data_IF_851285319379
#
_entry.id   IF_851285319379
#
_cell.length_a   1.000
_cell.length_b   1.000
_cell.length_c   1.000
_cell.angle_alpha   90.00
_cell.angle_beta   90.00
_cell.angle_gamma   90.00
#
_symmetry.space_group_name_H-M   'P 1'
#
loop_
_entity.id
_entity.type
_entity.pdbx_description
1 polymer ?
#
# COMPACT_ATOMS: atom_id res chain seq x y z
N UNK A 1 95.14 24.36 14.93
CA UNK A 1 93.73 25.26 15.00
C UNK A 1 92.12 24.57 15.84
N UNK A 2 92.27 24.41 17.19
CA UNK A 2 91.06 23.64 17.44
C UNK A 2 90.16 24.13 17.15
N UNK A 3 88.87 23.21 16.81
CA UNK A 3 87.71 23.54 15.90
C UNK A 3 86.69 23.32 17.71
N UNK A 4 86.01 24.37 17.92
CA UNK A 4 85.23 24.57 19.29
C UNK A 4 84.17 24.10 19.11
N UNK A 5 84.17 23.13 19.62
CA UNK A 5 82.73 22.80 19.23
C UNK A 5 81.71 23.21 20.63
N UNK A 6 80.76 24.17 20.00
CA UNK A 6 80.06 24.76 20.86
C UNK A 6 78.82 23.36 21.75
N UNK A 7 78.95 23.65 22.95
CA UNK A 7 78.09 22.09 23.31
C UNK A 7 76.19 22.52 22.82
N UNK A 8 75.48 21.45 22.15
CA UNK A 8 74.32 21.99 21.98
C UNK A 8 73.32 22.14 23.47
N UNK A 9 72.53 22.79 23.45
CA UNK A 9 72.03 23.13 24.95
C UNK A 9 71.02 21.31 25.34
N UNK A 10 71.13 20.99 26.36
CA UNK A 10 70.40 19.73 26.77
C UNK A 10 68.77 19.92 26.86
N UNK A 11 68.57 19.28 25.65
CA UNK A 11 67.28 18.46 25.34
C UNK A 11 66.40 17.87 26.67
N UNK A 12 65.60 18.85 26.99
CA UNK A 12 64.98 19.16 28.02
C UNK A 12 63.51 18.19 27.77
N UNK A 13 63.74 17.41 28.77
CA UNK A 13 62.33 16.16 28.26
C UNK A 13 61.02 16.71 28.18
N UNK A 14 60.77 18.04 28.80
CA UNK A 14 59.66 18.70 28.87
C UNK A 14 59.59 19.15 26.87
N UNK A 15 60.38 19.57 26.50
CA UNK A 15 60.17 20.16 25.16
C UNK A 15 59.82 18.91 24.67
N UNK A 16 60.19 17.84 24.85
CA UNK A 16 60.19 16.47 24.16
C UNK A 16 58.39 16.07 24.03
N UNK A 17 58.07 16.49 25.20
CA UNK A 17 56.93 16.41 25.71
C UNK A 17 55.83 16.96 25.07
N UNK A 18 55.91 18.79 25.17
CA UNK A 18 55.04 19.36 24.15
C UNK A 18 54.84 19.80 23.10
N UNK A 19 56.28 19.11 22.47
CA UNK A 19 56.49 18.71 20.72
C UNK A 19 55.51 17.53 20.20
N UNK A 20 55.34 16.70 21.21
CA UNK A 20 54.53 15.44 20.79
C UNK A 20 53.27 15.56 21.38
N UNK A 21 52.91 16.35 22.28
CA UNK A 21 51.55 16.71 22.35
C UNK A 21 51.06 17.36 21.38
N UNK A 22 51.91 18.35 20.58
CA UNK A 22 51.75 19.72 19.98
C UNK A 22 51.17 18.35 18.64
N UNK A 23 52.24 17.70 18.12
CA UNK A 23 51.84 16.59 16.73
C UNK A 23 50.70 15.85 17.15
N UNK A 24 50.68 15.53 18.30
CA UNK A 24 49.07 14.73 18.74
C UNK A 24 47.83 15.43 18.37
N UNK A 25 47.99 16.86 18.84
CA UNK A 25 46.81 17.55 18.37
C UNK A 25 46.78 18.26 16.92
N UNK A 26 47.39 18.36 16.22
CA UNK A 26 47.82 18.29 14.60
C UNK A 26 47.36 17.57 14.00
N UNK A 27 47.60 16.08 14.23
CA UNK A 27 46.89 14.55 13.61
C UNK A 27 45.41 15.04 14.28
N UNK A 28 45.20 14.51 15.08
CA UNK A 28 43.49 15.14 15.46
C UNK A 28 43.36 15.87 15.16
N UNK A 29 43.23 17.42 14.78
CA UNK A 29 42.79 18.27 14.04
C UNK A 29 42.42 18.18 12.25
N UNK A 30 43.88 17.34 12.17
CA UNK A 30 43.52 17.12 10.63
C UNK A 30 43.04 15.81 10.52
N UNK A 31 42.62 15.31 11.29
CA UNK A 31 41.90 13.60 11.11
C UNK A 31 40.49 14.64 11.06
N UNK A 32 39.92 15.17 12.15
CA UNK A 32 38.59 15.91 12.04
C UNK A 32 38.00 17.12 10.71
N UNK A 33 39.60 17.51 10.37
CA UNK A 33 38.99 18.15 8.75
C UNK A 33 39.23 17.44 7.70
N UNK A 34 39.63 15.92 7.73
CA UNK A 34 39.35 15.18 6.79
C UNK A 34 38.05 14.32 6.96
N UNK A 35 37.51 14.16 8.14
CA UNK A 35 35.82 13.89 8.42
C UNK A 35 34.93 14.63 7.97
N UNK A 36 35.49 16.10 8.16
CA UNK A 36 34.47 17.28 8.03
C UNK A 36 34.64 17.56 6.19
N UNK A 37 35.53 17.49 5.60
CA UNK A 37 36.10 17.15 4.30
C UNK A 37 35.06 16.07 3.53
N UNK A 38 35.36 14.55 3.91
CA UNK A 38 34.28 14.00 3.49
C UNK A 38 33.07 14.06 3.95
N UNK A 39 32.64 14.51 4.69
CA UNK A 39 31.08 15.07 5.02
C UNK A 39 30.61 15.72 3.88
N UNK A 40 31.53 16.74 3.61
CA UNK A 40 30.95 17.93 2.78
C UNK A 40 31.06 17.42 1.39
N UNK A 41 31.73 16.71 0.86
CA UNK A 41 31.80 16.22 -0.52
C UNK A 41 30.95 14.82 -0.19
N UNK A 42 30.56 13.85 0.76
CA UNK A 42 28.92 13.13 0.62
C UNK A 42 27.76 14.13 1.08
N UNK A 43 27.77 15.67 1.41
CA UNK A 43 26.69 16.46 1.56
C UNK A 43 26.15 17.37 0.03
N UNK A 44 27.75 17.39 -0.91
CA UNK A 44 27.48 17.96 -2.54
C UNK A 44 27.06 16.71 -3.11
N UNK A 45 27.53 15.69 -3.22
CA UNK A 45 27.38 15.00 -4.12
C UNK A 45 26.46 13.79 -3.86
N UNK A 46 25.46 14.45 -2.44
CA UNK A 46 24.20 13.35 -1.79
C UNK A 46 23.45 13.40 -3.36
N UNK A 47 22.99 14.33 -4.24
CA UNK A 47 21.94 14.28 -4.96
C UNK A 47 22.79 12.86 -6.07
N UNK A 48 24.02 12.57 -6.35
CA UNK A 48 24.69 12.42 -7.09
C UNK A 48 24.80 10.55 -6.72
N UNK A 49 25.14 10.39 -5.04
CA UNK A 49 25.04 9.33 -4.90
C UNK A 49 23.47 7.97 -4.18
N UNK A 50 22.53 9.07 -4.47
CA UNK A 50 21.61 9.25 -4.12
C UNK A 50 21.03 8.42 -5.32
N UNK A 51 21.13 9.37 -6.52
CA UNK A 51 20.56 9.01 -7.74
C UNK A 51 21.23 7.65 -8.18
N UNK A 52 22.20 7.69 -7.84
CA UNK A 52 22.60 6.29 -8.78
C UNK A 52 22.13 4.53 -7.55
N UNK A 53 21.41 5.22 -6.31
CA UNK A 53 20.97 4.40 -5.42
C UNK A 53 19.34 4.33 -6.16
N UNK A 54 19.19 5.31 -6.59
CA UNK A 54 17.45 5.10 -6.74
C UNK A 54 16.76 5.25 -8.42
N UNK A 55 18.06 5.50 -9.05
CA UNK A 55 17.77 4.96 -10.49
C UNK A 55 18.22 3.25 -10.71
N UNK A 56 17.37 2.46 -10.96
CA UNK A 56 17.24 1.61 -11.71
C UNK A 56 17.51 2.15 -13.12
N UNK A 57 17.72 2.33 -14.06
CA UNK A 57 18.24 2.50 -15.11
C UNK A 57 17.61 1.11 -15.72
N UNK A 58 16.83 0.60 -15.20
CA UNK A 58 16.27 -0.05 -16.94
C UNK A 58 15.71 0.81 -17.81
N UNK A 59 16.25 0.94 -18.64
CA UNK A 59 15.62 1.01 -20.47
C UNK A 59 14.37 0.57 -20.29
N UNK A 60 13.56 1.61 -19.63
CA UNK A 60 12.17 1.80 -19.72
C UNK A 60 11.75 1.01 -21.47
N UNK A 61 11.58 0.02 -21.64
CA UNK A 61 11.37 -0.64 -23.17
C UNK A 61 10.18 -0.14 -23.24
N UNK A 62 10.43 0.80 -24.63
CA UNK A 62 9.26 1.70 -24.94
C UNK A 62 8.15 0.33 -25.09
N UNK A 63 7.45 0.86 -24.09
CA UNK A 63 5.74 0.35 -23.52
C UNK A 63 5.18 -0.08 -24.84
N UNK A 64 5.56 -1.99 -24.92
CA UNK A 64 5.35 -2.23 -25.40
C UNK A 64 3.92 -2.07 -25.39
N UNK A 65 2.77 -1.75 -25.91
CA UNK A 65 1.28 -1.69 -25.76
C UNK A 65 0.83 -2.57 -25.64
N UNK A 66 1.57 -3.35 -26.82
CA UNK A 66 0.81 -4.48 -27.88
C UNK A 66 1.31 -5.98 -26.59
N UNK A 67 2.08 -5.96 -25.84
CA UNK A 67 2.31 -7.24 -24.69
C UNK A 67 1.23 -7.30 -24.45
N UNK A 68 0.10 -8.33 -24.68
CA UNK A 68 -0.78 -8.93 -24.81
C UNK A 68 -1.37 -9.37 -22.65
N UNK A 69 -2.12 -8.32 -22.50
CA UNK A 69 -2.54 -8.56 -21.19
C UNK A 69 -2.82 -10.06 -20.49
N UNK A 70 -1.99 -10.73 -20.08
CA UNK A 70 -1.80 -12.08 -19.73
C UNK A 70 -2.52 -12.16 -18.30
N UNK A 71 -3.79 -12.53 -18.40
CA UNK A 71 -4.55 -12.60 -17.25
C UNK A 71 -3.82 -13.39 -15.68
N UNK A 72 -3.52 -12.81 -14.54
CA UNK A 72 -3.12 -13.24 -13.88
C UNK A 72 -3.91 -14.37 -12.33
N UNK A 73 -3.98 -14.85 -14.00
CA UNK A 73 -4.93 -15.81 -12.61
C UNK A 73 -4.11 -17.02 -11.90
N UNK A 74 -2.61 -17.07 -11.41
CA UNK A 74 -2.07 -16.91 -10.49
C UNK A 74 -2.45 -16.58 -9.01
N UNK A 75 -2.32 -15.25 -8.96
CA UNK A 75 -2.53 -14.34 -8.43
C UNK A 75 -3.76 -13.62 -7.88
N UNK A 76 -5.09 -14.55 -8.89
CA UNK A 76 -6.45 -14.58 -8.41
C UNK A 76 -6.32 -15.82 -7.69
N UNK A 77 -5.98 -16.72 -7.53
CA UNK A 77 -5.89 -17.93 -6.65
C UNK A 77 -5.08 -17.55 -5.18
N UNK A 78 -4.23 -16.71 -5.76
CA UNK A 78 -3.75 -16.61 -3.89
C UNK A 78 -4.09 -15.58 -3.24
N UNK A 79 -5.19 -14.11 -3.82
CA UNK A 79 -6.28 -13.54 -3.41
C UNK A 79 -7.30 -14.43 -2.72
N UNK A 80 -7.36 -15.28 -3.10
CA UNK A 80 -8.76 -15.94 -2.75
C UNK A 80 -8.35 -16.65 -1.61
N UNK A 81 -7.68 -17.33 -1.45
CA UNK A 81 -6.68 -18.09 -0.33
C UNK A 81 -6.41 -17.22 0.83
N UNK A 82 -5.55 -16.09 0.52
CA UNK A 82 -5.48 -14.80 1.44
C UNK A 82 -7.38 -14.75 2.15
N UNK A 83 -8.31 -14.18 1.00
CA UNK A 83 -9.33 -13.70 1.65
C UNK A 83 -9.74 -15.03 2.61
N UNK A 84 -10.00 -16.19 1.82
CA UNK A 84 -10.43 -17.55 2.96
C UNK A 84 -9.94 -17.72 3.83
N UNK A 85 -8.49 -17.64 4.34
CA UNK A 85 -8.05 -17.59 5.64
C UNK A 85 -8.45 -16.63 6.06
N UNK A 86 -8.26 -15.34 5.98
CA UNK A 86 -9.13 -13.95 6.45
C UNK A 86 -10.44 -14.46 7.10
N UNK A 87 -11.18 -14.90 6.47
CA UNK A 87 -12.86 -15.12 6.83
C UNK A 87 -12.75 -16.35 7.90
N UNK A 88 -11.72 -16.83 7.94
CA UNK A 88 -11.68 -18.04 8.93
C UNK A 88 -11.07 -17.49 10.49
N UNK A 89 -10.05 -16.19 10.24
CA UNK A 89 -9.85 -15.56 11.77
C UNK A 89 -10.79 -14.65 12.00
N UNK A 90 -11.45 -13.90 10.86
CA UNK A 90 -12.39 -12.88 11.08
C UNK A 90 -13.97 -13.28 10.91
N UNK A 91 -14.66 -13.74 11.80
CA UNK A 91 -15.65 -14.37 11.29
C UNK A 91 -17.04 -12.71 10.50
N UNK A 92 -16.12 -11.57 11.78
CA UNK A 92 -17.26 -10.44 11.35
C UNK A 92 -17.09 -9.60 9.48
N UNK A 93 -15.96 -10.18 9.09
CA UNK A 93 -15.96 -9.55 7.73
C UNK A 93 -16.84 -10.77 6.69
N UNK A 94 -17.21 -12.25 7.15
CA UNK A 94 -17.52 -12.90 6.48
C UNK A 94 -18.93 -12.56 5.68
N UNK A 95 -20.10 -12.46 5.73
CA UNK A 95 -20.66 -11.99 4.75
C UNK A 95 -20.37 -10.86 3.87
N UNK A 96 -19.79 -10.19 3.98
CA UNK A 96 -19.21 -8.74 3.06
C UNK A 96 -18.33 -9.44 2.31
N UNK A 97 -16.95 -10.58 2.76
CA UNK A 97 -16.17 -11.23 1.61
C UNK A 97 -16.95 -12.23 0.69
N UNK A 98 -18.10 -13.12 1.68
CA UNK A 98 -18.37 -14.36 0.65
C UNK A 98 -18.62 -13.83 -0.81
N UNK A 99 -19.71 -12.73 -1.45
CA UNK A 99 -19.85 -12.32 -2.75
C UNK A 99 -18.92 -12.14 -3.45
N UNK A 100 -17.93 -11.61 -2.62
CA UNK A 100 -16.87 -10.94 -3.20
C UNK A 100 -15.46 -12.45 -4.04
N UNK A 101 -15.80 -13.41 -2.98
CA UNK A 101 -15.08 -14.55 -3.23
C UNK A 101 -15.39 -15.45 -4.35
N UNK A 102 -16.79 -15.47 -4.34
CA UNK A 102 -17.22 -16.19 -5.74
C UNK A 102 -17.52 -15.52 -6.69
N UNK A 103 -17.29 -14.02 -6.85
CA UNK A 103 -17.17 -13.19 -8.38
C UNK A 103 -15.66 -14.01 -8.41
N UNK A 104 -14.66 -13.57 -7.25
CA UNK A 104 -13.12 -14.25 -7.77
C UNK A 104 -12.98 -15.46 -8.16
N UNK A 105 -14.01 -16.38 -7.52
CA UNK A 105 -13.55 -18.02 -7.76
C UNK A 105 -14.10 -18.32 -9.41
N UNK A 106 -15.52 -17.55 -9.72
CA UNK A 106 -16.17 -17.53 -11.23
C UNK A 106 -15.14 -17.08 -12.32
N UNK A 107 -14.37 -15.86 -11.54
CA UNK A 107 -13.48 -15.26 -12.35
C UNK A 107 -12.55 -16.43 -13.07
N UNK A 108 -11.59 -17.03 -12.07
CA UNK A 108 -10.72 -17.94 -12.03
C UNK A 108 -10.86 -18.86 -13.11
N UNK A 109 -12.06 -19.47 -13.01
CA UNK A 109 -13.03 -20.83 -13.66
C UNK A 109 -13.37 -20.49 -14.99
N UNK A 110 -13.56 -19.32 -15.39
CA UNK A 110 -13.66 -18.57 -16.78
C UNK A 110 -12.70 -19.00 -17.46
N UNK A 111 -12.68 -19.79 -18.93
CA UNK A 111 -11.90 -20.10 -19.97
C UNK A 111 -11.77 -18.51 -20.71
N UNK A 112 -10.64 -17.69 -20.75
CA UNK A 112 -10.29 -16.63 -21.27
C UNK A 112 -10.52 -16.26 -22.37
N UNK A 113 -10.67 -17.84 -23.48
CA UNK A 113 -10.94 -17.55 -24.73
C UNK A 113 -12.08 -17.60 -25.26
N UNK A 114 -13.09 -18.32 -23.93
CA UNK A 114 -14.50 -18.26 -24.30
C UNK A 114 -15.16 -16.89 -23.80
N UNK A 115 -15.08 -16.56 -22.56
CA UNK A 115 -15.83 -14.71 -22.30
C UNK A 115 -14.94 -13.87 -22.65
N UNK A 116 -13.84 -13.86 -22.99
CA UNK A 116 -13.32 -12.60 -23.49
C UNK A 116 -12.24 -12.19 -22.58
N UNK A 117 -10.82 -11.91 -22.60
CA UNK A 117 -9.79 -11.29 -22.15
C UNK A 117 -10.62 -9.62 -20.83
N UNK A 118 -11.27 -9.23 -21.92
CA UNK A 118 -11.77 -7.86 -21.60
C UNK A 118 -12.97 -7.56 -20.46
N UNK A 119 -13.55 -8.91 -20.95
CA UNK A 119 -14.40 -8.81 -19.55
C UNK A 119 -14.20 -9.73 -18.22
N UNK A 120 -13.18 -9.95 -18.38
CA UNK A 120 -12.47 -10.94 -17.20
C UNK A 120 -12.29 -9.48 -16.69
N UNK A 121 -11.35 -8.90 -17.24
CA UNK A 121 -10.68 -7.52 -17.05
C UNK A 121 -11.41 -6.47 -15.71
N UNK A 122 -12.58 -6.53 -16.61
CA UNK A 122 -13.15 -5.22 -16.41
C UNK A 122 -14.17 -6.29 -14.84
N UNK A 123 -14.61 -7.26 -15.01
CA UNK A 123 -14.79 -7.98 -13.75
C UNK A 123 -14.30 -7.96 -12.92
N UNK A 124 -12.82 -8.44 -12.72
CA UNK A 124 -12.17 -8.41 -11.55
C UNK A 124 -11.45 -7.03 -11.48
N UNK A 125 -11.32 -6.21 -11.90
CA UNK A 125 -11.29 -4.59 -11.65
C UNK A 125 -12.38 -4.21 -10.67
N UNK A 126 -13.69 -4.41 -11.10
CA UNK A 126 -14.77 -3.98 -10.21
C UNK A 126 -15.15 -5.05 -8.92
N UNK A 127 -14.16 -5.92 -9.19
CA UNK A 127 -14.04 -6.91 -7.59
C UNK A 127 -13.10 -6.55 -6.68
N UNK A 128 -11.86 -5.77 -7.50
CA UNK A 128 -11.00 -5.40 -6.47
C UNK A 128 -10.95 -4.14 -6.14
N UNK A 129 -12.18 -3.06 -6.71
CA UNK A 129 -12.62 -1.77 -6.01
C UNK A 129 -13.61 -1.94 -4.89
N UNK A 130 -14.38 -3.07 -5.23
CA UNK A 130 -15.21 -3.09 -3.87
C UNK A 130 -14.36 -3.83 -2.81
N UNK A 131 -13.58 -4.54 -3.07
CA UNK A 131 -12.12 -5.53 -2.16
C UNK A 131 -12.05 -3.84 -1.12
N UNK A 132 -11.33 -3.54 -2.27
CA UNK A 132 -10.49 -1.98 -1.72
C UNK A 132 -11.34 -1.08 -0.60
N UNK A 133 -12.51 -1.58 -1.08
CA UNK A 133 -13.56 -0.50 -0.12
C UNK A 133 -13.54 -1.02 1.09
N UNK A 134 -13.84 -2.13 0.63
CA UNK A 134 -14.58 -2.78 2.11
C UNK A 134 -13.04 -2.67 3.09
N UNK A 135 -11.81 -3.16 2.82
CA UNK A 135 -10.28 -2.84 3.82
C UNK A 135 -10.15 -1.66 3.78
N UNK A 136 -10.46 -0.35 3.20
CA UNK A 136 -9.90 0.78 3.44
C UNK A 136 -11.64 1.76 4.13
N UNK A 137 -12.51 1.21 4.32
CA UNK A 137 -13.83 1.74 5.49
C UNK A 137 -13.36 1.88 6.62
N UNK A 138 -14.00 3.33 7.13
CA UNK A 138 -13.68 3.74 8.39
C UNK A 138 -14.44 3.03 9.52
N UNK A 139 -14.72 2.22 9.22
CA UNK A 139 -15.21 0.68 10.29
C UNK A 139 -14.13 0.01 10.90
N UNK A 140 -13.11 0.15 10.26
CA UNK A 140 -11.88 -0.80 10.61
C UNK A 140 -11.33 -0.20 12.10
N UNK A 141 -11.06 -0.31 13.00
CA UNK A 141 -10.41 0.25 14.05
C UNK A 141 -8.70 0.21 13.83
N UNK A 142 -8.43 -1.46 13.44
CA UNK A 142 -6.74 -1.56 13.11
C UNK A 142 -7.23 -2.68 11.82
N UNK A 143 -5.97 -1.86 10.75
CA UNK A 143 -6.24 -2.49 9.51
C UNK A 143 -4.70 -3.07 9.56
N UNK A 144 -3.95 -3.84 10.82
CA UNK A 144 -2.89 -4.80 10.63
C UNK A 144 -3.35 -6.08 10.18
N UNK A 145 -4.41 -6.66 10.45
CA UNK A 145 -4.34 -7.79 10.15
C UNK A 145 -5.68 -8.06 8.43
N UNK A 146 -5.66 -6.91 7.91
CA UNK A 146 -5.29 -6.84 6.43
C UNK A 146 -4.91 -6.81 5.48
N UNK A 147 -3.58 -5.83 6.23
CA UNK A 147 -2.25 -5.55 5.30
C UNK A 147 -1.97 -7.04 4.47
N UNK A 148 -2.19 -8.69 4.42
CA UNK A 148 -1.75 -9.13 3.63
C UNK A 148 -2.38 -9.10 2.40
N UNK A 149 -3.93 -8.98 2.93
CA UNK A 149 -4.97 -8.86 1.63
C UNK A 149 -4.63 -7.57 0.67
N UNK A 150 -4.75 -6.79 1.73
CA UNK A 150 -4.06 -5.28 0.50
C UNK A 150 -2.78 -5.23 -0.50
N UNK A 151 -1.59 -6.05 0.00
CA UNK A 151 -0.45 -6.32 -0.68
C UNK A 151 -1.33 -7.07 -1.83
N UNK A 152 -1.79 -8.06 -1.82
CA UNK A 152 -2.19 -8.46 -2.72
C UNK A 152 -2.95 -8.11 -3.97
N UNK A 153 -4.14 -7.11 -3.33
CA UNK A 153 -4.87 -6.61 -4.13
C UNK A 153 -4.18 -5.40 -4.63
N UNK A 154 -3.21 -5.19 -3.99
CA UNK A 154 -2.29 -3.55 -4.66
C UNK A 154 -1.21 -4.14 -6.07
N UNK A 155 -0.92 -5.60 -5.38
CA UNK A 155 -0.14 -6.51 -7.07
C UNK A 155 -0.88 -6.52 -7.91
N UNK A 156 -2.36 -6.93 -7.70
CA UNK A 156 -3.27 -6.95 -9.02
C UNK A 156 -3.51 -5.77 -9.95
N UNK A 157 -3.65 -4.58 -9.07
CA UNK A 157 -3.67 -3.63 -9.40
C UNK A 157 -2.35 -2.50 -10.36
N UNK A 158 -1.25 -3.46 -9.60
CA UNK A 158 -0.08 -3.42 -10.74
C UNK A 158 -0.20 -3.84 -11.78
N UNK A 159 -0.35 -5.22 -11.80
CA UNK A 159 -0.02 -6.01 -12.79
C UNK A 159 -1.94 -5.86 -14.07
N UNK A 160 -2.75 -5.35 -13.61
CA UNK A 160 -3.56 -4.73 -14.35
C UNK A 160 -3.59 -3.20 -14.83
N UNK A 161 -2.71 -2.63 -14.63
CA UNK A 161 -1.99 -0.81 -14.87
C UNK A 161 -3.35 -0.11 -14.23
N UNK A 162 -3.81 -0.66 -13.50
CA UNK A 162 -4.78 0.25 -12.86
C UNK A 162 -4.36 1.06 -11.67
N UNK A 163 -4.92 2.08 -11.07
CA UNK A 163 -4.93 2.72 -9.94
C UNK A 163 -5.58 2.66 -8.83
N UNK A 164 -5.53 1.95 -7.63
CA UNK A 164 -6.08 1.55 -7.08
C UNK A 164 -7.25 3.02 -6.54
N UNK A 165 -9.10 3.50 -6.18
CA UNK A 165 -9.38 4.28 -6.21
C UNK A 165 -8.98 5.01 -4.73
N UNK A 166 -9.23 6.52 -5.12
CA UNK A 166 -8.61 7.41 -4.13
C UNK A 166 -9.57 7.25 -2.96
N UNK A 167 -9.04 7.72 -1.57
CA UNK A 167 -9.22 7.26 -0.86
C UNK A 167 -10.29 8.56 -0.50
N UNK A 168 -11.93 8.42 -0.71
CA UNK A 168 -12.60 9.66 -0.38
C UNK A 168 -12.59 10.26 1.00
N UNK A 169 -12.49 11.33 2.03
CA UNK A 169 -12.29 11.44 2.84
C UNK A 169 -13.84 11.51 3.80
N UNK A 170 -13.91 10.63 4.91
CA UNK A 170 -14.81 10.48 5.60
C UNK A 170 -15.78 11.51 5.65
N UNK A 171 -17.16 11.67 5.31
CA UNK A 171 -17.96 12.74 5.45
C UNK A 171 -17.99 13.42 6.81
N UNK A 172 -17.82 14.64 7.08
CA UNK A 172 -17.62 14.84 8.27
C UNK A 172 -19.07 14.88 8.98
N UNK A 173 -19.73 13.73 9.79
CA UNK A 173 -21.05 13.93 10.59
C UNK A 173 -21.02 15.11 11.42
N UNK A 174 -22.30 15.39 11.27
CA UNK A 174 -22.43 16.98 11.89
C UNK A 174 -22.62 16.33 13.00
N UNK A 175 -21.24 16.68 13.74
CA UNK A 175 -21.44 16.70 15.09
C UNK A 175 -21.99 18.22 15.70
N UNK A 176 -23.31 18.17 16.53
CA UNK A 176 -23.89 18.87 16.99
C UNK A 176 -25.36 17.84 17.14
N UNK A 177 -26.44 18.97 18.56
CA UNK A 177 -27.49 18.31 18.34
C UNK A 177 -28.71 19.51 17.33
N UNK A 178 -28.73 18.52 16.57
CA UNK A 178 -29.77 19.06 15.48
C UNK A 178 -31.23 18.17 15.94
N UNK A 179 -32.19 19.13 16.03
CA UNK A 179 -33.23 19.33 16.66
C UNK A 179 -33.95 18.23 15.29
N UNK A 180 -34.31 16.82 15.95
CA UNK A 180 -34.89 15.67 14.98
C UNK A 180 -36.18 16.74 14.17
N UNK A 181 -35.65 17.31 13.25
CA UNK A 181 -37.03 17.23 12.33
C UNK A 181 -37.92 16.07 12.20
N UNK A 182 -39.40 16.24 12.43
CA UNK A 182 -39.96 14.89 12.36
C UNK A 182 -39.85 13.98 10.98
N UNK A 183 -39.00 13.16 11.02
CA UNK A 183 -38.81 12.16 9.89
C UNK A 183 -40.03 11.57 9.60
N UNK A 184 -40.78 11.63 8.86
CA UNK A 184 -41.96 10.84 8.32
C UNK A 184 -41.31 9.74 7.84
N UNK A 185 -41.25 8.47 9.15
CA UNK A 185 -41.07 6.89 8.51
C UNK A 185 -41.52 6.38 7.72
N UNK A 186 -40.79 6.35 6.62
CA UNK A 186 -41.35 5.41 5.87
C UNK A 186 -42.12 4.52 6.10
N UNK A 187 -43.29 4.17 5.78
CA UNK A 187 -44.37 3.34 6.71
C UNK A 187 -44.28 2.04 6.34
N UNK A 188 -44.22 1.54 8.34
CA UNK A 188 -44.74 0.53 8.37
C UNK A 188 -44.67 -0.76 7.40
N UNK A 189 -44.03 -1.58 6.50
CA UNK A 189 -44.42 -2.90 5.73
C UNK A 189 -43.04 -3.77 6.00
N UNK A 190 -41.94 -3.53 7.04
CA UNK A 190 -40.90 -4.52 7.23
C UNK A 190 -41.59 -5.87 7.73
N UNK A 191 -43.03 -6.39 8.77
CA UNK A 191 -43.75 -7.26 9.26
C UNK A 191 -45.15 -7.69 8.13
N UNK A 192 -44.51 -7.95 6.88
CA UNK A 192 -46.11 -9.08 6.73
C UNK A 192 -45.41 -10.33 7.22
N UNK A 193 -45.71 -10.64 8.03
CA UNK A 193 -45.91 -12.26 8.41
C UNK A 193 -47.10 -12.94 7.65
N UNK A 194 -46.60 -13.93 7.47
CA UNK A 194 -47.56 -15.13 6.39
C UNK A 194 -49.34 -15.16 7.14
N UNK A 195 -50.09 -15.28 5.83
CA UNK A 195 -51.06 -15.85 5.77
C UNK A 195 -51.52 -16.28 4.07
N UNK A 196 -51.96 -17.96 4.44
CA UNK A 196 -52.06 -18.71 3.46
C UNK A 196 -53.26 -18.08 2.24
N UNK A 197 -52.92 -18.59 1.29
CA UNK A 197 -53.59 -18.54 -0.02
C UNK A 197 -55.05 -17.94 -0.07
N UNK A 198 -55.20 -17.10 -0.71
CA UNK A 198 -56.66 -16.39 -1.61
C UNK A 198 -56.86 -17.04 -2.48
N UNK A 199 -57.76 -18.22 -2.90
CA UNK A 199 -58.23 -18.65 -4.52
C UNK A 199 -58.11 -17.66 -5.28
N UNK A 200 -57.74 -18.11 -6.67
CA UNK A 200 -57.78 -17.58 -8.07
C UNK A 200 -59.71 -17.02 -8.09
N UNK A 201 -60.27 -15.92 -8.15
CA UNK A 201 -61.64 -15.76 -8.52
C UNK A 201 -61.82 -15.55 -10.11
N UNK A 202 -62.24 -16.44 -10.75
CA UNK A 202 -62.50 -16.25 -11.77
C UNK A 202 -63.25 -14.95 -12.55
N UNK A 203 -62.73 -14.56 -13.71
CA UNK A 203 -63.47 -13.23 -14.60
C UNK A 203 -64.95 -13.72 -14.92
N UNK A 204 -65.47 -13.12 -14.64
CA UNK A 204 -67.23 -12.92 -14.87
C UNK A 204 -67.42 -11.95 -16.25
N UNK A 205 -67.50 -13.21 -17.09
CA UNK A 205 -67.66 -13.01 -18.52
C UNK A 205 -69.16 -11.80 -19.03
N UNK A 206 -68.87 -10.38 -18.89
CA UNK A 206 -69.70 -9.57 -19.97
C UNK A 206 -71.28 -9.55 -20.05
N UNK A 207 -71.69 -8.87 -19.63
CA UNK A 207 -73.11 -7.76 -19.47
C UNK A 207 -73.23 -7.87 -21.45
N UNK A 208 -74.24 -8.26 -22.08
CA UNK A 208 -74.84 -7.85 -23.20
C UNK A 208 -75.67 -8.45 -24.32
#
# INVERSE_FOLDING_TARGET
MKTQEFPLPPKNRLDVVDTALLQQKEKQALKWLLILLVLTVFYESKDFLWSSLSMPEFPVPEVNTSLRRVFPSRRVGRLIQTLQAMQAAQPLTRDALLPLINDLLWIKDQDPARVGQAMLQNRLSMTLNRLWEVFHAPLWEDRKPFEGVIQEIRALFTLLRETPPEQLPVPVLPVGPRPLLPLEAPARHLFRFAHAPSRPVLPEERRK
#
